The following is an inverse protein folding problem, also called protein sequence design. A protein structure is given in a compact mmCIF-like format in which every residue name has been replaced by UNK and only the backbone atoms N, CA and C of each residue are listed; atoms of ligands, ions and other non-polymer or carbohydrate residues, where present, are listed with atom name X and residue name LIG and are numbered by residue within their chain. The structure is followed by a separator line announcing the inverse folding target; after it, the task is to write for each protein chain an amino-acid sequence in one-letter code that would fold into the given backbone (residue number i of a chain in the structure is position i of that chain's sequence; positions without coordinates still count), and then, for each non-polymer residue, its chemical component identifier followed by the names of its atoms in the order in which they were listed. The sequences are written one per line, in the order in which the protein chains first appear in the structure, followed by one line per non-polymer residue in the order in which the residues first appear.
data_IF_866451249968
#
_entry.id   IF_866451249968
#
_cell.length_a   1.000
_cell.length_b   1.000
_cell.length_c   1.000
_cell.angle_alpha   90.00
_cell.angle_beta   90.00
_cell.angle_gamma   90.00
#
_symmetry.space_group_name_H-M   'P 1'
#
loop_
_entity.id
_entity.type
_entity.pdbx_description
1 polymer ?
#
# COMPACT_ATOMS: atom_id res chain seq x y z
N UNK A 1 1.70 -41.20 -25.23
CA UNK A 1 2.85 -39.86 -25.39
C UNK A 1 3.95 -39.33 -24.50
N UNK A 2 5.59 -39.30 -25.05
CA UNK A 2 6.45 -39.44 -23.34
C UNK A 2 6.06 -38.26 -22.92
N UNK A 3 6.15 -38.89 -21.82
CA UNK A 3 6.15 -38.04 -20.65
C UNK A 3 7.50 -37.29 -20.30
N UNK A 4 7.75 -36.48 -21.40
CA UNK A 4 8.84 -35.82 -21.61
C UNK A 4 9.01 -33.94 -21.34
N UNK A 5 9.28 -33.55 -19.99
CA UNK A 5 8.85 -32.43 -19.82
C UNK A 5 10.28 -31.35 -20.32
N UNK A 6 10.19 -30.42 -21.37
CA UNK A 6 11.52 -29.68 -21.45
C UNK A 6 12.04 -29.11 -20.17
N UNK A 7 11.79 -28.91 -19.47
CA UNK A 7 12.43 -28.26 -18.40
C UNK A 7 12.59 -29.50 -17.27
N UNK A 8 12.07 -30.99 -17.78
CA UNK A 8 12.75 -31.88 -16.57
C UNK A 8 13.90 -32.61 -17.95
N UNK A 9 15.22 -32.81 -16.96
CA UNK A 9 16.44 -33.04 -17.93
C UNK A 9 16.53 -34.57 -18.03
N UNK A 10 15.66 -35.71 -17.15
CA UNK A 10 16.19 -36.67 -17.35
C UNK A 10 15.53 -37.47 -18.02
N UNK A 11 15.60 -38.46 -18.62
CA UNK A 11 14.79 -38.96 -19.74
C UNK A 11 14.61 -40.63 -18.93
N UNK A 12 13.86 -41.72 -19.56
CA UNK A 12 13.42 -42.15 -18.94
C UNK A 12 14.36 -43.56 -19.08
N UNK A 13 15.56 -43.45 -19.83
CA UNK A 13 16.65 -44.25 -19.83
C UNK A 13 17.69 -43.76 -18.40
N UNK A 14 17.84 -42.78 -18.02
CA UNK A 14 18.25 -42.12 -17.10
C UNK A 14 17.32 -42.49 -15.77
N UNK A 15 16.05 -42.33 -15.77
CA UNK A 15 15.05 -43.09 -14.71
C UNK A 15 15.37 -44.58 -14.54
N UNK A 16 15.44 -45.50 -15.45
CA UNK A 16 15.67 -46.98 -15.33
C UNK A 16 17.44 -46.84 -14.52
N UNK A 17 18.37 -46.55 -15.45
CA UNK A 17 19.30 -46.49 -14.38
C UNK A 17 19.98 -46.32 -12.78
N UNK A 18 18.94 -45.00 -12.71
CA UNK A 18 18.82 -44.16 -11.38
C UNK A 18 17.89 -45.90 -10.15
N UNK A 19 17.05 -46.19 -10.78
CA UNK A 19 16.03 -47.16 -10.01
C UNK A 19 16.87 -48.66 -10.13
N UNK A 20 18.15 -48.86 -10.70
CA UNK A 20 18.70 -50.06 -11.20
C UNK A 20 20.18 -49.93 -9.83
N UNK A 21 20.58 -48.28 -10.05
CA UNK A 21 21.30 -48.39 -8.91
C UNK A 21 20.75 -48.60 -7.55
N UNK A 22 19.56 -47.85 -7.01
CA UNK A 22 19.00 -47.88 -5.85
C UNK A 22 18.62 -49.39 -5.50
N UNK A 23 18.27 -50.38 -6.41
CA UNK A 23 17.85 -51.72 -5.94
C UNK A 23 16.62 -51.44 -6.25
N UNK A 24 15.64 -51.19 -7.10
CA UNK A 24 14.35 -51.26 -7.29
C UNK A 24 13.71 -51.35 -8.28
N UNK A 25 13.20 -52.11 -8.92
CA UNK A 25 12.28 -51.93 -9.85
C UNK A 25 11.27 -50.78 -10.60
N UNK A 26 10.83 -50.10 -9.83
CA UNK A 26 9.67 -49.16 -9.46
C UNK A 26 9.61 -47.84 -8.96
N UNK A 27 9.76 -46.59 -9.31
CA UNK A 27 9.49 -45.23 -8.32
C UNK A 27 8.31 -45.46 -7.32
N UNK A 28 7.02 -46.47 -7.53
CA UNK A 28 6.10 -47.18 -6.28
C UNK A 28 7.09 -47.79 -5.16
N UNK A 29 8.19 -48.41 -5.51
CA UNK A 29 9.04 -49.20 -4.53
C UNK A 29 9.77 -48.45 -3.43
N UNK A 30 9.98 -46.85 -3.90
CA UNK A 30 10.60 -46.17 -3.20
C UNK A 30 9.87 -45.59 -2.07
N UNK A 31 8.76 -45.62 -1.72
CA UNK A 31 7.29 -45.06 -1.11
C UNK A 31 6.40 -46.41 -0.21
N UNK A 32 8.31 -47.78 0.12
CA UNK A 32 7.35 -49.12 0.33
C UNK A 32 7.31 -48.73 2.05
N UNK A 33 7.65 -47.86 2.18
CA UNK A 33 7.47 -46.83 4.09
C UNK A 33 5.80 -46.74 4.15
N UNK A 34 5.14 -46.20 3.07
CA UNK A 34 3.89 -45.41 3.09
C UNK A 34 2.79 -46.82 3.38
N UNK A 35 2.49 -46.93 4.09
CA UNK A 35 1.44 -48.10 3.74
C UNK A 35 0.08 -47.85 2.25
N UNK A 36 -0.33 -48.84 1.41
CA UNK A 36 -0.87 -48.70 0.93
C UNK A 36 -2.26 -48.64 0.87
N UNK A 37 -2.87 -48.42 2.00
CA UNK A 37 -4.10 -48.12 1.98
C UNK A 37 -4.10 -46.15 2.14
N UNK A 38 -2.86 -45.81 2.39
CA UNK A 38 -2.86 -44.45 2.26
C UNK A 38 -2.41 -43.65 1.13
N UNK A 39 -1.76 -44.49 0.17
CA UNK A 39 -1.39 -44.74 -0.81
C UNK A 39 -2.61 -43.72 -2.02
N UNK A 40 -2.27 -42.99 -2.78
CA UNK A 40 -3.15 -42.39 -3.56
C UNK A 40 -3.25 -43.62 -4.85
N UNK A 41 -4.28 -43.91 -4.80
CA UNK A 41 -4.31 -44.96 -6.34
C UNK A 41 -5.40 -44.45 -6.98
N UNK A 42 -5.38 -44.72 -8.14
CA UNK A 42 -6.03 -44.28 -9.68
C UNK A 42 -7.61 -43.70 -8.88
N UNK A 43 -8.37 -44.39 -8.15
CA UNK A 43 -9.40 -44.08 -7.47
C UNK A 43 -9.45 -43.00 -6.57
N UNK A 44 -7.83 -42.60 -6.23
CA UNK A 44 -7.52 -42.00 -5.22
C UNK A 44 -6.65 -40.36 -5.27
N UNK A 45 -6.59 -40.81 -6.97
CA UNK A 45 -5.70 -39.71 -7.65
C UNK A 45 -6.92 -38.31 -7.24
N UNK A 46 -5.91 -37.09 -7.45
CA UNK A 46 -6.67 -36.02 -7.78
C UNK A 46 -6.93 -35.91 -8.92
N UNK A 47 -8.38 -35.73 -9.09
CA UNK A 47 -8.74 -35.77 -10.37
C UNK A 47 -8.97 -34.32 -11.41
N UNK A 48 -7.95 -34.09 -12.04
CA UNK A 48 -7.37 -33.22 -12.25
C UNK A 48 -7.38 -33.54 -14.00
N UNK A 49 -8.07 -32.33 -15.27
CA UNK A 49 -8.24 -32.56 -16.43
C UNK A 49 -6.55 -32.76 -16.94
N UNK A 50 -6.39 -33.19 -17.74
CA UNK A 50 -4.97 -33.16 -19.01
C UNK A 50 -4.94 -31.79 -19.02
N UNK A 51 -3.48 -31.82 -18.96
CA UNK A 51 -2.48 -30.35 -19.48
C UNK A 51 -3.25 -30.24 -20.90
N UNK A 52 -3.32 -28.51 -20.59
CA UNK A 52 -4.14 -28.10 -21.93
C UNK A 52 -2.76 -26.95 -22.43
N UNK A 53 -3.05 -27.33 -23.87
CA UNK A 53 -1.83 -26.71 -24.87
C UNK A 53 -1.67 -25.03 -24.31
N UNK A 54 -0.58 -24.30 -24.44
CA UNK A 54 -0.15 -23.17 -24.14
C UNK A 54 -1.22 -21.83 -24.88
N UNK A 55 -1.28 -22.16 -26.11
CA UNK A 55 -2.46 -21.43 -26.83
C UNK A 55 -4.07 -22.15 -26.12
N UNK A 56 -4.24 -22.91 -25.35
CA UNK A 56 -5.50 -23.16 -24.90
C UNK A 56 -5.84 -22.22 -23.62
N UNK A 57 -4.51 -22.43 -22.89
CA UNK A 57 -4.02 -21.91 -21.85
C UNK A 57 -4.24 -20.70 -21.68
N UNK A 58 -3.54 -19.94 -22.54
CA UNK A 58 -3.58 -18.64 -22.77
C UNK A 58 -5.07 -17.58 -23.20
N UNK A 59 -6.11 -18.71 -23.94
CA UNK A 59 -7.31 -18.40 -24.19
C UNK A 59 -8.29 -18.82 -23.22
N UNK A 60 -7.81 -19.66 -22.20
CA UNK A 60 -8.71 -19.90 -21.19
C UNK A 60 -8.69 -18.67 -19.94
N UNK A 61 -7.32 -18.75 -19.62
CA UNK A 61 -6.86 -17.04 -18.67
C UNK A 61 -7.30 -16.17 -19.27
N UNK A 62 -7.66 -15.49 -20.66
CA UNK A 62 -8.18 -14.55 -20.84
C UNK A 62 -9.33 -14.31 -20.84
N UNK A 63 -10.49 -15.62 -20.99
CA UNK A 63 -11.86 -15.47 -20.73
C UNK A 63 -12.22 -15.48 -19.50
N UNK A 64 -11.01 -15.81 -18.76
CA UNK A 64 -11.33 -15.74 -16.94
C UNK A 64 -11.09 -14.27 -16.44
N UNK A 65 -10.30 -13.87 -17.31
CA UNK A 65 -9.72 -12.31 -17.16
C UNK A 65 -10.25 -11.24 -17.37
N UNK A 66 -11.16 -11.66 -18.13
CA UNK A 66 -12.28 -10.67 -19.28
C UNK A 66 -13.86 -10.44 -18.28
N UNK A 67 -14.09 -11.22 -17.52
CA UNK A 67 -14.92 -11.51 -16.03
C UNK A 67 -14.81 -10.25 -15.03
N UNK A 68 -13.69 -9.60 -14.98
CA UNK A 68 -13.09 -8.86 -14.21
C UNK A 68 -14.11 -7.23 -14.56
N UNK A 69 -14.30 -6.47 -13.84
CA UNK A 69 -14.35 -5.22 -14.09
C UNK A 69 -13.06 -4.45 -13.93
N UNK A 70 -12.54 -3.61 -14.87
CA UNK A 70 -11.13 -3.22 -14.78
C UNK A 70 -11.26 -1.49 -15.20
N UNK A 71 -10.31 -1.06 -15.07
CA UNK A 71 -10.06 0.18 -15.02
C UNK A 71 -10.35 0.62 -16.72
N UNK A 72 -9.65 -0.38 -17.27
CA UNK A 72 -10.01 -0.15 -19.11
C UNK A 72 -11.74 -0.02 -19.66
N UNK A 73 -12.26 -1.04 -18.71
CA UNK A 73 -13.44 -0.96 -18.73
C UNK A 73 -14.70 -0.36 -18.70
N UNK A 74 -14.45 0.86 -16.97
CA UNK A 74 -15.02 1.11 -15.98
C UNK A 74 -14.41 2.42 -15.71
N UNK A 75 -14.89 3.50 -15.50
CA UNK A 75 -14.59 4.64 -15.01
C UNK A 75 -14.48 4.62 -13.87
N UNK A 76 -13.65 4.77 -12.62
CA UNK A 76 -13.38 4.74 -11.64
C UNK A 76 -13.55 5.32 -10.76
N UNK A 77 -14.39 5.73 -9.57
CA UNK A 77 -14.65 6.71 -8.49
C UNK A 77 -14.70 6.57 -7.24
N UNK A 78 -13.76 4.92 -7.07
CA UNK A 78 -14.04 4.44 -5.87
C UNK A 78 -12.71 5.51 -5.07
N UNK A 79 -11.57 5.00 -4.76
CA UNK A 79 -10.68 5.01 -4.26
C UNK A 79 -10.19 4.67 -3.01
N UNK A 80 -10.73 5.35 -1.69
CA UNK A 80 -10.87 4.78 -0.51
C UNK A 80 -8.99 3.59 -0.27
N UNK A 81 -7.98 4.34 -0.26
CA UNK A 81 -6.95 3.69 -0.46
C UNK A 81 -6.43 3.22 -1.58
N UNK A 82 -6.60 2.79 -2.27
CA UNK A 82 -6.29 2.13 -4.08
C UNK A 82 -6.93 2.87 -4.74
N UNK A 83 -6.00 3.75 -5.74
CA UNK A 83 -5.92 4.83 -6.72
C UNK A 83 -5.65 4.32 -8.42
N UNK A 84 -6.65 4.64 -9.33
CA UNK A 84 -6.49 4.82 -10.51
C UNK A 84 -5.55 5.94 -11.07
N UNK A 85 -4.57 5.98 -10.58
CA UNK A 85 -3.34 7.09 -11.01
C UNK A 85 -2.78 6.98 -12.58
N UNK A 86 -2.63 7.85 -13.31
CA UNK A 86 -1.67 7.52 -14.52
C UNK A 86 0.06 6.75 -13.95
N UNK A 87 0.34 6.06 -15.25
CA UNK A 87 1.41 5.30 -15.08
C UNK A 87 2.39 5.12 -16.35
N UNK A 88 3.32 6.35 -16.45
CA UNK A 88 4.61 6.24 -17.94
C UNK A 88 4.83 4.45 -17.76
N UNK A 89 4.70 4.89 -19.23
CA UNK A 89 4.88 4.01 -19.70
C UNK A 89 6.52 2.60 -19.25
N UNK A 90 7.51 4.29 -19.31
CA UNK A 90 9.04 3.56 -18.63
C UNK A 90 9.20 2.61 -17.22
N UNK A 91 7.50 2.82 -16.47
CA UNK A 91 7.82 2.21 -15.49
C UNK A 91 8.18 0.42 -15.51
N UNK A 92 6.89 0.36 -15.92
CA UNK A 92 6.99 -0.94 -16.62
C UNK A 92 8.09 -1.59 -17.65
N UNK A 93 8.50 -0.86 -18.28
CA UNK A 93 9.77 -1.00 -19.43
C UNK A 93 10.76 -1.26 -18.56
N UNK A 94 11.22 -0.31 -16.95
CA UNK A 94 12.07 -0.38 -16.08
C UNK A 94 12.29 -1.81 -15.26
N UNK A 95 10.93 -2.41 -14.65
CA UNK A 95 10.56 -2.90 -14.06
C UNK A 95 10.86 -4.85 -14.66
N UNK A 96 10.45 -4.58 -15.74
CA UNK A 96 10.63 -5.59 -16.55
C UNK A 96 11.96 -6.25 -17.24
N UNK A 97 12.90 -5.78 -17.04
CA UNK A 97 14.33 -5.52 -17.02
C UNK A 97 15.06 -6.71 -16.31
N UNK A 98 15.79 -8.26 -16.51
CA UNK A 98 16.07 -9.38 -15.99
C UNK A 98 16.27 -8.82 -14.86
N UNK A 99 17.78 -7.63 -15.30
CA UNK A 99 18.33 -7.26 -14.20
C UNK A 99 17.88 -7.06 -12.78
N UNK A 100 16.40 -6.12 -12.72
CA UNK A 100 15.84 -5.86 -11.63
C UNK A 100 14.81 -6.82 -11.17
N UNK A 101 14.23 -7.20 -12.28
CA UNK A 101 12.90 -8.30 -11.69
C UNK A 101 13.44 -9.84 -11.61
N UNK A 102 14.50 -9.92 -11.71
CA UNK A 102 15.13 -11.51 -10.93
C UNK A 102 16.02 -11.16 -9.96
N UNK A 103 15.96 -10.07 -9.36
CA UNK A 103 16.61 -9.45 -8.53
C UNK A 103 15.61 -10.10 -6.62
N UNK A 104 16.58 -10.56 -5.92
CA UNK A 104 16.30 -10.83 -4.88
C UNK A 104 16.62 -9.84 -3.70
N UNK A 105 16.87 -9.94 -2.44
CA UNK A 105 17.32 -9.52 -1.85
C UNK A 105 19.21 -8.79 -2.00
N UNK A 106 19.57 -7.83 -2.16
CA UNK A 106 21.00 -7.10 -2.34
C UNK A 106 21.94 -7.20 -1.32
N UNK A 107 21.99 -8.88 -0.57
CA UNK A 107 22.77 -9.34 0.53
C UNK A 107 24.60 -8.75 -0.04
N UNK A 108 24.72 -8.92 -0.94
CA UNK A 108 26.10 -9.22 -1.63
C UNK A 108 26.22 -7.69 -2.40
N UNK A 109 26.65 -6.61 -1.63
CA UNK A 109 26.92 -5.16 -2.43
C UNK A 109 27.52 -5.47 -3.87
N UNK A 110 28.78 -5.73 -3.64
CA UNK A 110 29.48 -5.93 -4.76
C UNK A 110 28.22 -6.67 -6.76
N UNK A 111 28.07 -7.46 -5.92
CA UNK A 111 27.32 -7.91 -7.45
C UNK A 111 25.66 -6.69 -7.28
N UNK A 112 25.19 -6.38 -6.24
CA UNK A 112 23.83 -5.78 -6.55
C UNK A 112 23.64 -4.28 -5.81
N UNK A 113 24.99 -3.16 -6.48
CA UNK A 113 24.87 -2.04 -6.86
C UNK A 113 23.69 -1.06 -7.42
N UNK A 114 23.21 -1.74 -8.80
CA UNK A 114 22.01 -0.75 -9.11
C UNK A 114 21.05 -0.89 -8.32
N UNK A 115 20.97 -1.97 -7.49
CA UNK A 115 19.18 -1.88 -6.83
C UNK A 115 19.63 -1.52 -5.34
N UNK A 116 21.15 -1.25 -5.09
CA UNK A 116 20.98 -0.69 -3.83
C UNK A 116 20.76 0.62 -3.71
N UNK A 117 21.62 1.24 -4.95
CA UNK A 117 21.72 2.47 -5.60
C UNK A 117 19.98 2.96 -5.72
N UNK A 118 19.00 2.33 -6.12
CA UNK A 118 17.69 2.45 -6.62
C UNK A 118 17.27 2.61 -5.00
N UNK A 119 17.20 1.50 -4.06
CA UNK A 119 16.39 1.73 -2.83
C UNK A 119 16.97 2.62 -1.91
N UNK A 120 18.46 3.37 -2.26
CA UNK A 120 19.04 4.78 -1.64
C UNK A 120 17.97 5.70 -2.17
N UNK A 121 18.22 5.77 -3.78
CA UNK A 121 17.22 7.21 -3.93
C UNK A 121 15.60 6.98 -3.71
N UNK A 122 15.32 6.32 -3.44
CA UNK A 122 13.94 5.71 -3.12
C UNK A 122 13.76 6.40 -1.63
N UNK A 123 14.68 6.10 -0.61
CA UNK A 123 14.81 6.99 0.37
C UNK A 123 14.85 8.00 0.73
N UNK A 124 15.88 8.68 -0.74
CA UNK A 124 15.94 10.03 -0.16
C UNK A 124 15.00 10.50 -1.11
N UNK A 125 14.05 10.10 -2.17
CA UNK A 125 12.99 10.49 -2.10
C UNK A 125 11.43 10.99 -1.42
N UNK A 126 11.82 9.86 -0.58
CA UNK A 126 10.26 9.79 0.59
C UNK A 126 10.80 11.01 1.68
N UNK A 127 11.89 10.87 1.96
CA UNK A 127 12.57 11.82 2.46
C UNK A 127 11.95 13.99 2.33
N UNK A 128 12.47 14.10 0.94
CA UNK A 128 12.02 14.83 0.14
C UNK A 128 10.89 15.47 0.32
N UNK A 129 9.62 13.99 0.20
CA UNK A 129 8.21 14.77 0.18
C UNK A 129 8.12 14.63 1.47
N UNK A 130 8.13 13.45 2.57
CA UNK A 130 7.76 13.73 3.56
C UNK A 130 8.19 15.21 4.91
N UNK A 131 9.74 15.36 4.43
CA UNK A 131 10.30 16.37 5.52
C UNK A 131 11.30 15.63 6.30
N UNK A 132 11.35 14.63 6.66
CA UNK A 132 11.93 13.59 7.20
C UNK A 132 13.64 12.98 6.85
N UNK A 133 14.20 13.15 7.94
CA UNK A 133 15.63 12.94 8.21
C UNK A 133 15.98 11.66 7.39
N UNK A 134 15.13 10.58 7.41
CA UNK A 134 15.70 9.19 7.13
C UNK A 134 14.62 8.18 6.62
N UNK A 135 14.48 7.56 5.61
CA UNK A 135 13.49 6.51 5.37
C UNK A 135 14.52 5.66 5.33
N UNK A 136 13.43 4.05 5.28
CA UNK A 136 13.34 2.68 5.00
C UNK A 136 13.58 2.45 3.73
N UNK A 137 14.43 1.35 3.08
CA UNK A 137 14.11 0.66 2.14
C UNK A 137 12.76 0.49 1.46
N UNK A 138 11.31 0.37 2.18
CA UNK A 138 10.18 0.04 2.06
C UNK A 138 9.72 -0.84 2.83
N UNK A 139 8.54 -1.46 3.16
CA UNK A 139 7.70 -2.39 3.66
C UNK A 139 6.95 -2.60 2.99
N UNK A 140 6.24 -3.79 3.44
CA UNK A 140 4.92 -4.04 2.60
C UNK A 140 4.05 -3.21 1.97
N UNK A 141 3.37 -2.87 2.90
CA UNK A 141 2.22 -1.95 2.63
C UNK A 141 2.38 -0.46 3.61
N UNK A 142 1.31 0.67 3.64
CA UNK A 142 1.03 1.45 4.23
C UNK A 142 0.78 1.25 5.60
N UNK A 143 -0.50 0.22 5.41
CA UNK A 143 -0.96 -0.10 7.27
C UNK A 143 0.12 -1.57 8.07
N UNK A 144 0.89 -1.60 7.34
CA UNK A 144 1.77 -2.37 7.74
C UNK A 144 2.54 -1.68 8.14
N UNK A 145 3.14 -0.76 7.46
CA UNK A 145 4.18 0.57 8.16
C UNK A 145 3.79 1.35 9.07
N UNK A 146 2.40 1.86 9.31
CA UNK A 146 1.62 2.29 10.45
C UNK A 146 1.78 1.56 11.87
N UNK A 147 1.51 -0.47 11.15
CA UNK A 147 1.65 -0.75 12.90
C UNK A 147 3.44 -0.68 13.49
N UNK A 148 4.11 -1.12 12.72
CA UNK A 148 5.28 -0.98 12.60
C UNK A 148 5.63 0.41 13.17
N UNK A 149 5.25 1.64 13.17
CA UNK A 149 5.41 3.19 13.61
C UNK A 149 4.63 2.94 15.08
N UNK A 150 3.56 2.58 15.12
CA UNK A 150 3.08 2.17 16.50
C UNK A 150 4.71 1.18 17.60
N UNK A 151 4.80 -0.06 16.93
CA UNK A 151 5.90 -0.28 17.84
C UNK A 151 7.40 0.35 17.92
N UNK A 152 7.51 1.10 17.18
CA UNK A 152 7.93 2.08 17.58
C UNK A 152 8.51 3.05 18.55
N UNK A 153 7.25 3.68 18.38
CA UNK A 153 6.45 4.76 19.38
C UNK A 153 6.45 4.23 20.74
N UNK A 154 5.79 3.19 21.17
CA UNK A 154 5.37 2.72 22.10
C UNK A 154 6.95 2.05 22.77
N UNK A 155 8.05 1.41 22.27
CA UNK A 155 9.61 1.22 22.04
C UNK A 155 10.04 2.47 22.57
N UNK A 156 9.59 3.43 22.18
CA UNK A 156 10.96 4.54 22.08
C UNK A 156 10.12 5.68 23.46
N UNK A 157 9.33 5.70 23.42
CA UNK A 157 8.69 6.44 25.03
C UNK A 157 8.25 5.99 25.54
N UNK A 158 8.50 4.01 25.72
CA UNK A 158 8.25 3.39 27.16
C UNK A 158 7.25 4.07 27.40
N UNK A 159 5.84 4.46 26.94
CA UNK A 159 4.53 4.08 27.34
C UNK A 159 3.70 3.57 26.17
N UNK A 160 2.42 3.25 26.71
CA UNK A 160 1.46 2.08 26.31
C UNK A 160 0.34 2.70 25.75
N UNK A 161 -0.18 3.62 25.63
CA UNK A 161 -1.16 4.16 24.86
C UNK A 161 -1.15 4.75 23.82
N UNK A 162 -1.77 4.37 22.39
CA UNK A 162 -1.66 5.12 21.37
C UNK A 162 -3.08 5.47 21.18
N UNK A 163 -3.06 7.08 20.55
CA UNK A 163 -4.59 7.42 20.42
C UNK A 163 -4.01 7.12 18.91
N UNK A 164 -5.61 7.53 18.25
CA UNK A 164 -6.02 6.93 16.99
C UNK A 164 -7.05 8.25 16.67
N UNK A 165 -7.32 8.68 15.14
CA UNK A 165 -8.39 9.65 14.65
C UNK A 165 -9.22 8.50 13.89
N UNK A 166 -11.09 8.33 14.34
CA UNK A 166 -11.54 8.09 13.75
C UNK A 166 -11.66 7.93 12.33
N UNK A 167 -11.16 8.87 11.58
CA UNK A 167 -11.06 9.54 10.31
C UNK A 167 -10.10 8.41 9.61
N UNK A 168 -9.17 7.67 10.55
CA UNK A 168 -8.21 6.51 9.99
C UNK A 168 -8.85 5.73 9.41
N UNK A 169 -8.35 4.94 8.09
CA UNK A 169 -8.76 4.35 6.85
C UNK A 169 -9.16 3.13 7.93
N UNK A 170 -10.10 2.17 7.69
CA UNK A 170 -10.62 1.42 8.44
C UNK A 170 -9.88 -0.05 8.81
N UNK A 171 -9.09 -0.07 7.08
CA UNK A 171 -8.23 -1.78 7.39
C UNK A 171 -6.90 -1.26 8.14
N UNK A 172 -6.37 0.17 8.21
CA UNK A 172 -5.61 0.40 9.18
C UNK A 172 -5.75 0.30 10.39
N UNK A 173 -6.98 0.58 11.08
CA UNK A 173 -7.48 0.00 12.43
C UNK A 173 -7.15 -1.12 12.68
N UNK A 174 -7.78 -1.82 11.97
CA UNK A 174 -7.59 -3.30 11.97
C UNK A 174 -6.03 -3.89 12.34
N UNK A 175 -5.32 -3.57 11.50
CA UNK A 175 -3.88 -3.52 11.49
C UNK A 175 -3.65 -3.01 12.60
N UNK A 176 -3.70 -1.88 13.18
CA UNK A 176 -3.03 -1.27 14.59
C UNK A 176 -3.54 -1.92 15.85
N UNK A 177 -4.98 -2.84 15.79
CA UNK A 177 -5.26 -3.64 16.62
C UNK A 177 -4.69 -4.98 17.04
N UNK A 178 -4.25 -5.22 15.65
CA UNK A 178 -3.86 -6.38 15.33
C UNK A 178 -1.98 -6.52 16.13
N UNK A 179 -1.93 -5.54 15.78
CA UNK A 179 -0.47 -5.43 16.52
C UNK A 179 -0.19 -5.19 17.96
N UNK A 180 -1.59 -4.51 18.47
CA UNK A 180 -1.70 -3.79 19.98
C UNK A 180 -1.76 -5.34 20.24
N UNK A 181 -2.77 -6.21 20.18
CA UNK A 181 -2.56 -7.58 21.02
C UNK A 181 -1.17 -8.33 20.64
N UNK A 182 -0.69 -8.29 19.88
CA UNK A 182 0.58 -9.05 19.82
C UNK A 182 1.87 -8.21 20.73
N UNK A 183 1.61 -7.18 21.04
CA UNK A 183 2.79 -6.37 21.43
C UNK A 183 2.59 -5.78 22.84
N UNK A 184 1.37 -6.13 22.90
CA UNK A 184 0.50 -5.92 24.39
C UNK A 184 0.28 -4.15 25.21
N UNK A 185 0.06 -3.42 24.30
CA UNK A 185 -0.06 -2.32 23.88
C UNK A 185 -1.71 -1.64 24.05
N UNK A 186 -2.27 -0.30 24.52
CA UNK A 186 -3.47 -0.41 24.25
C UNK A 186 -4.00 0.93 23.30
N UNK A 187 -5.17 0.54 22.43
CA UNK A 187 -5.16 1.80 21.24
C UNK A 187 -6.55 2.25 21.47
N UNK A 188 -6.62 3.10 20.97
CA UNK A 188 -7.78 4.06 21.42
C UNK A 188 -8.42 4.78 20.45
N UNK A 189 -9.34 5.17 20.45
CA UNK A 189 -10.56 5.97 18.76
C UNK A 189 -10.11 6.89 19.79
N UNK A 190 -10.12 8.24 18.77
CA UNK A 190 -10.89 9.44 18.93
C UNK A 190 -11.80 9.64 18.13
N UNK A 191 -13.16 10.71 18.66
CA UNK A 191 -14.25 10.69 17.39
C UNK A 191 -13.95 12.19 16.72
N UNK A 192 -14.74 12.20 15.51
CA UNK A 192 -14.83 13.21 14.62
C UNK A 192 -16.27 14.48 15.25
N UNK A 193 -15.51 15.38 14.44
CA UNK A 193 -16.26 16.29 14.77
C UNK A 193 -16.82 16.89 12.89
N UNK A 194 -17.51 16.87 12.45
CA UNK A 194 -17.91 16.71 10.74
C UNK A 194 -16.86 15.39 10.37
N UNK A 195 -16.38 15.65 9.19
CA UNK A 195 -15.20 14.99 8.95
C UNK A 195 -13.52 15.02 9.07
N UNK A 196 -13.28 15.54 10.42
CA UNK A 196 -12.31 15.82 10.65
C UNK A 196 -12.29 15.06 12.53
N UNK A 197 -10.68 14.93 12.74
CA UNK A 197 -10.25 14.85 13.93
C UNK A 197 -11.58 15.66 14.98
N UNK A 198 -12.05 15.15 15.98
CA UNK A 198 -12.30 16.09 17.23
C UNK A 198 -11.40 16.18 18.15
N UNK A 199 -10.69 17.64 17.95
CA UNK A 199 -9.29 18.26 18.76
C UNK A 199 -9.97 18.57 20.31
N UNK A 200 -11.37 18.57 20.97
CA UNK A 200 -11.01 18.66 22.27
C UNK A 200 -11.31 17.58 22.99
N UNK A 201 -11.87 16.24 21.86
CA UNK A 201 -11.69 14.96 22.41
C UNK A 201 -10.63 14.66 22.89
N UNK A 202 -9.53 15.09 21.62
CA UNK A 202 -8.07 14.50 21.71
C UNK A 202 -7.55 14.85 22.49
N UNK A 203 -7.56 16.39 22.45
CA UNK A 203 -7.10 17.01 24.00
C UNK A 203 -7.42 16.71 25.32
N UNK A 204 -8.39 15.95 25.26
CA UNK A 204 -9.34 15.31 26.74
C UNK A 204 -8.34 14.14 26.78
N UNK A 205 -8.30 13.32 26.16
CA UNK A 205 -7.67 11.37 25.64
C UNK A 205 -5.86 11.93 26.06
N UNK A 206 -5.26 12.34 25.64
CA UNK A 206 -4.16 12.82 26.13
C UNK A 206 -3.24 12.91 27.09
N UNK A 207 -2.79 12.13 27.49
CA UNK A 207 -2.33 11.72 29.09
C UNK A 207 -0.60 11.51 29.01
N UNK A 208 -0.03 11.53 30.39
CA UNK A 208 0.95 10.85 30.51
C UNK A 208 1.64 9.43 30.11
N UNK A 209 1.22 8.44 29.94
CA UNK A 209 0.97 7.30 28.96
C UNK A 209 0.93 7.64 27.66
N UNK A 210 0.30 8.62 26.96
CA UNK A 210 0.73 8.60 25.71
C UNK A 210 1.56 8.55 24.86
N UNK A 211 1.64 7.44 24.51
CA UNK A 211 2.81 6.61 23.32
C UNK A 211 2.91 7.72 21.68
N UNK A 212 2.07 7.65 21.19
CA UNK A 212 1.24 8.22 20.16
C UNK A 212 0.31 8.66 19.88
N UNK A 213 -0.21 9.81 18.58
CA UNK A 213 -1.13 10.32 17.99
C UNK A 213 -0.64 9.82 16.94
N UNK A 214 -1.97 8.85 15.80
CA UNK A 214 -1.71 9.20 14.61
C UNK A 214 -3.19 9.82 14.08
N UNK A 215 -2.61 10.40 13.13
CA UNK A 215 -3.71 11.01 12.37
C UNK A 215 -3.25 10.32 10.51
N UNK A 216 -4.17 10.47 9.74
CA UNK A 216 -4.01 10.23 8.31
C UNK A 216 -4.16 11.73 7.33
N UNK A 217 -3.68 11.91 6.57
CA UNK A 217 -3.17 13.24 6.39
C UNK A 217 -3.20 13.15 4.52
N UNK A 218 -4.18 13.64 3.44
CA UNK A 218 -5.50 13.86 4.11
C UNK A 218 -5.89 12.63 5.02
N UNK A 219 -7.18 12.84 5.71
CA UNK A 219 -7.69 11.59 6.24
C UNK A 219 -8.75 10.79 5.26
N UNK A 220 -9.52 9.97 5.74
CA UNK A 220 -9.72 8.79 5.15
C UNK A 220 -10.98 9.24 4.43
N UNK A 221 -11.79 10.72 5.11
CA UNK A 221 -13.07 11.34 4.40
C UNK A 221 -12.33 12.19 3.18
N UNK A 222 -11.24 12.70 2.78
CA UNK A 222 -10.62 13.15 2.30
C UNK A 222 -10.17 14.63 2.85
N UNK A 223 -10.83 14.85 3.82
CA UNK A 223 -10.51 16.47 4.76
C UNK A 223 -8.69 16.29 4.94
N UNK A 224 -8.68 17.46 4.80
CA UNK A 224 -6.94 17.80 5.46
C UNK A 224 -7.22 18.57 7.21
N UNK A 225 -6.15 17.84 7.91
CA UNK A 225 -6.14 17.90 9.05
C UNK A 225 -5.30 18.75 9.53
N UNK A 226 -5.30 20.04 10.79
CA UNK A 226 -4.13 20.78 11.07
C UNK A 226 -3.07 19.87 11.82
N UNK A 227 -2.23 19.42 11.64
CA UNK A 227 -1.16 18.49 11.96
C UNK A 227 -0.09 19.56 12.89
N UNK A 228 -0.38 20.84 13.25
CA UNK A 228 0.28 22.22 13.62
C UNK A 228 -0.56 21.73 14.86
N UNK A 229 -1.65 22.06 15.06
CA UNK A 229 -2.46 21.92 16.05
C UNK A 229 -2.31 20.62 16.84
N UNK A 230 -2.55 19.72 16.42
CA UNK A 230 -2.38 18.09 17.15
C UNK A 230 -0.82 18.18 17.78
N UNK A 231 0.03 18.80 16.73
CA UNK A 231 1.24 18.64 17.66
C UNK A 231 1.42 19.10 18.61
N UNK A 232 1.01 20.68 18.68
CA UNK A 232 1.40 21.13 20.12
C UNK A 232 0.57 20.62 21.03
N UNK A 233 -0.42 19.98 20.86
CA UNK A 233 -1.18 18.97 22.22
C UNK A 233 -0.27 17.78 22.51
N UNK A 234 0.97 17.75 22.18
CA UNK A 234 1.82 16.64 22.39
C UNK A 234 2.77 17.25 23.27
N UNK A 235 3.28 18.48 22.98
CA UNK A 235 4.74 19.36 23.49
C UNK A 235 4.96 18.57 25.13
N UNK A 236 3.64 18.93 25.92
CA UNK A 236 3.61 18.67 27.23
C UNK A 236 4.35 16.98 27.59
N UNK A 237 3.33 15.85 27.06
CA UNK A 237 3.79 14.81 27.00
C UNK A 237 4.88 14.09 26.54
N UNK A 238 5.57 14.69 25.64
CA UNK A 238 6.85 14.16 24.66
C UNK A 238 5.98 12.40 23.98
N UNK A 239 4.62 12.38 23.63
CA UNK A 239 3.86 11.49 22.50
C UNK A 239 4.43 11.90 21.33
N UNK A 240 4.85 10.50 20.02
CA UNK A 240 4.89 10.87 18.98
C UNK A 240 3.98 10.90 18.24
N UNK A 241 3.91 11.87 17.54
CA UNK A 241 2.88 12.55 16.06
C UNK A 241 2.98 11.76 15.07
N UNK A 242 2.42 10.51 14.52
CA UNK A 242 2.53 9.78 13.40
C UNK A 242 1.40 10.34 12.52
N UNK A 243 1.93 10.35 11.01
CA UNK A 243 1.25 10.67 9.86
C UNK A 243 0.98 9.76 8.98
N UNK A 244 0.15 8.84 9.24
CA UNK A 244 -0.50 7.97 7.26
C UNK A 244 -0.71 9.26 6.44
N UNK A 245 0.70 9.74 5.55
CA UNK A 245 0.30 9.98 4.29
C UNK A 245 -0.07 9.52 3.14
N UNK A 246 -1.05 10.58 2.14
CA UNK A 246 -0.95 10.19 0.51
C UNK A 246 0.07 10.97 0.34
N UNK A 247 1.41 9.91 -0.62
CA UNK A 247 2.31 11.01 -0.84
C UNK A 247 2.00 11.88 -2.41
N UNK A 248 1.21 11.72 -3.02
CA UNK A 248 1.05 12.41 -4.29
C UNK A 248 0.12 13.88 -3.99
N UNK A 249 -0.46 13.79 -2.77
CA UNK A 249 -0.56 15.05 -1.78
C UNK A 249 -0.05 15.69 -1.60
N UNK A 250 1.07 15.27 -0.98
CA UNK A 250 2.52 16.22 -0.48
C UNK A 250 2.79 17.22 -1.75
N UNK A 251 2.73 17.04 -2.70
CA UNK A 251 2.89 17.47 -4.11
C UNK A 251 3.07 19.06 -3.96
N UNK A 252 1.18 18.91 -3.35
CA UNK A 252 0.85 20.58 -3.43
C UNK A 252 0.77 20.68 -1.74
N UNK A 253 0.46 19.77 -0.85
CA UNK A 253 -0.02 20.25 0.64
C UNK A 253 1.86 20.66 1.45
N UNK A 254 1.91 20.78 2.56
CA UNK A 254 3.12 20.68 3.52
C UNK A 254 3.85 19.52 3.34
N UNK A 255 4.57 19.39 3.97
CA UNK A 255 5.23 18.04 3.96
C UNK A 255 5.11 17.84 5.58
N UNK A 256 4.55 16.69 6.60
CA UNK A 256 4.35 16.40 7.45
C UNK A 256 5.30 16.93 8.26
N UNK A 257 6.62 16.26 8.32
CA UNK A 257 7.76 16.44 8.93
C UNK A 257 8.05 18.35 9.33
N UNK A 258 8.11 19.18 8.45
CA UNK A 258 7.96 20.15 8.55
C UNK A 258 6.75 20.70 9.59
N UNK A 259 5.74 20.24 9.46
CA UNK A 259 4.56 20.41 10.74
C UNK A 259 4.89 19.59 11.75
N UNK A 260 5.86 19.09 12.16
CA UNK A 260 5.82 18.63 13.35
C UNK A 260 5.99 16.83 13.38
N UNK A 261 4.95 15.95 12.65
CA UNK A 261 5.44 15.14 12.75
C UNK A 261 6.58 14.36 12.41
N UNK A 262 7.07 12.70 13.82
CA UNK A 262 7.95 12.74 14.32
C UNK A 262 8.29 11.04 12.93
N UNK A 263 7.08 10.86 12.81
CA UNK A 263 6.90 9.43 11.70
C UNK A 263 6.25 9.96 10.82
N UNK A 264 6.11 9.81 9.71
CA UNK A 264 5.38 9.49 8.22
C UNK A 264 5.58 8.45 7.86
N UNK A 265 4.55 7.34 7.66
CA UNK A 265 4.29 6.07 7.15
C UNK A 265 3.50 6.40 5.56
N UNK A 266 3.06 5.80 4.87
CA UNK A 266 2.08 5.16 3.99
C UNK A 266 2.48 4.41 2.85
N UNK A 267 1.68 5.02 1.78
CA UNK A 267 1.92 3.84 0.32
C UNK A 267 2.33 4.35 -0.49
N UNK A 268 3.01 3.94 -1.59
CA UNK A 268 3.15 4.74 -2.55
C UNK A 268 2.64 4.04 -4.14
N UNK A 269 1.37 3.24 -3.67
CA UNK A 269 0.73 3.14 -5.18
C UNK A 269 0.46 4.34 -5.64
N UNK A 270 0.24 5.32 -5.56
CA UNK A 270 0.27 6.58 -6.50
C UNK A 270 1.31 6.75 -7.39
N UNK A 271 2.56 6.22 -6.96
CA UNK A 271 3.66 5.93 -7.54
C UNK A 271 3.72 5.15 -8.94
N UNK A 272 3.09 4.94 -9.69
CA UNK A 272 2.82 4.28 -10.79
C UNK A 272 2.80 2.43 -10.75
N UNK A 273 2.54 2.34 -9.36
CA UNK A 273 1.73 0.76 -9.15
C UNK A 273 0.37 0.93 -9.49
N UNK A 274 0.36 -0.59 -10.35
CA UNK A 274 -1.21 -0.37 -10.54
C UNK A 274 -2.30 -1.06 -9.32
N UNK A 275 -3.31 -0.85 -9.48
CA UNK A 275 -4.13 -1.21 -8.56
C UNK A 275 -4.42 -2.53 -7.94
N UNK A 276 -4.20 -3.48 -9.40
CA UNK A 276 -3.86 -4.99 -9.22
C UNK A 276 -5.27 -6.03 -7.45
N UNK A 277 -6.39 -5.26 -8.12
CA UNK A 277 -7.31 -6.12 -6.87
C UNK A 277 -7.10 -5.45 -5.56
N UNK A 278 -6.14 -4.50 -5.17
CA UNK A 278 -5.88 -4.02 -4.07
C UNK A 278 -4.43 -4.64 -3.23
N UNK A 279 -3.57 -4.75 -4.27
CA UNK A 279 -2.12 -5.12 -3.85
C UNK A 279 -1.61 -6.54 -5.00
N UNK A 280 -0.20 -6.89 -4.52
CA UNK A 280 0.61 -6.05 -3.92
C UNK A 280 0.76 -4.60 -3.62
N UNK A 281 1.69 -4.28 -2.94
CA UNK A 281 1.74 -2.53 -2.89
C UNK A 281 3.32 -2.24 -2.38
N UNK A 282 3.74 -0.95 -1.87
CA UNK A 282 4.65 -0.66 -1.69
C UNK A 282 4.58 0.28 -0.48
N UNK A 283 5.02 -0.05 1.09
CA UNK A 283 4.82 1.11 1.89
C UNK A 283 6.09 1.67 2.44
N UNK A 284 6.24 2.89 2.89
CA UNK A 284 7.41 3.76 3.29
C UNK A 284 7.14 3.72 4.40
N UNK A 285 8.29 3.97 5.08
CA UNK A 285 8.69 4.53 6.70
C UNK A 285 9.56 5.77 6.62
N UNK A 286 9.49 6.79 7.39
CA UNK A 286 10.44 7.78 7.16
C UNK A 286 10.29 8.47 8.48
N UNK A 287 11.16 8.88 9.16
CA UNK A 287 11.39 9.30 10.67
C UNK A 287 12.42 10.30 10.95
N UNK A 288 12.40 11.25 12.00
CA UNK A 288 13.26 11.89 12.26
C UNK A 288 14.24 11.62 12.44
N UNK A 289 15.68 11.81 12.39
CA UNK A 289 17.09 11.74 13.04
C UNK A 289 16.97 10.66 14.22
N UNK A 290 16.35 10.85 15.33
CA UNK A 290 16.67 10.33 16.12
C UNK A 290 15.84 9.04 16.96
N UNK A 291 15.11 8.75 16.35
CA UNK A 291 14.72 7.30 15.83
C UNK A 291 15.10 6.49 14.50
N UNK A 292 16.51 6.77 13.62
CA UNK A 292 17.13 6.27 12.97
C UNK A 292 17.50 4.90 13.44
N UNK A 293 17.69 4.30 14.33
CA UNK A 293 18.10 2.87 14.90
C UNK A 293 16.97 2.19 15.27
N UNK A 294 15.68 2.19 15.19
CA UNK A 294 14.44 2.07 15.87
C UNK A 294 13.60 2.19 14.27
N UNK A 295 14.30 2.13 12.97
CA UNK A 295 13.30 1.95 12.10
C UNK A 295 13.23 0.37 11.24
N UNK A 296 12.28 0.05 11.33
CA UNK A 296 12.05 -1.73 10.48
C UNK A 296 12.43 -1.39 9.30
N UNK A 297 13.15 -3.03 8.97
CA UNK A 297 13.38 -3.68 7.68
C UNK A 297 14.44 -2.44 7.45
N UNK A 298 14.99 -2.72 6.05
CA UNK A 298 16.36 -1.94 5.55
C UNK A 298 16.97 -1.08 5.40
N UNK A 299 17.94 -0.22 5.66
CA UNK A 299 18.22 1.10 5.64
C UNK A 299 19.44 0.74 4.56
N UNK A 300 19.53 1.10 3.11
CA UNK A 300 20.89 1.81 2.49
C UNK A 300 21.24 2.99 2.54
N UNK A 301 22.52 2.43 3.03
CA UNK A 301 23.93 3.48 3.06
C UNK A 301 24.74 3.69 2.12
N UNK A 302 25.35 5.44 1.09
CA UNK A 302 26.22 5.24 1.02
C UNK A 302 27.71 5.44 1.44
N UNK A 303 29.00 4.37 0.74
CA UNK A 303 30.37 4.23 1.30
C UNK A 303 30.81 4.71 0.00
N UNK A 304 32.07 4.16 0.08
CA UNK A 304 33.07 4.58 -0.78
C UNK A 304 33.92 2.96 -0.98
N UNK A 305 34.49 2.38 -1.76
CA UNK A 305 35.02 1.53 -2.10
C UNK A 305 36.31 1.50 -1.83
N UNK A 306 37.56 0.68 -2.24
CA UNK A 306 38.83 0.65 -1.57
C UNK A 306 39.48 1.48 -2.41
N UNK A 307 39.41 1.93 -3.44
CA UNK A 307 39.75 2.64 -4.57
C UNK A 307 39.06 4.11 -4.44
N UNK A 308 38.15 4.72 -3.60
CA UNK A 308 37.63 5.63 -3.40
C UNK A 308 35.81 6.03 -4.15
N UNK A 309 35.85 5.33 -5.01
CA UNK A 309 34.66 5.23 -5.81
C UNK A 309 33.20 5.00 -4.52
N UNK A 310 32.59 5.82 -5.39
CA UNK A 310 31.23 5.77 -4.71
C UNK A 310 30.44 4.06 -4.69
N UNK A 311 29.88 3.51 -3.49
CA UNK A 311 29.16 2.95 -3.68
C UNK A 311 28.22 2.73 -2.40
N UNK A 312 27.43 1.37 -2.41
CA UNK A 312 26.12 1.25 -1.44
C UNK A 312 26.14 0.09 -1.07
N UNK A 313 25.53 0.52 0.25
CA UNK A 313 25.26 -0.73 0.95
C UNK A 313 24.48 -1.05 2.35
N UNK A 314 23.83 -2.38 2.53
CA UNK A 314 22.87 -2.29 3.78
C UNK A 314 23.66 -1.83 4.72
N UNK A 315 23.02 -0.95 5.94
CA UNK A 315 23.69 -0.43 6.74
C UNK A 315 23.02 -0.37 8.07
N UNK A 316 23.45 -0.58 9.04
CA UNK A 316 22.38 -0.34 10.83
C UNK A 316 21.95 -1.85 10.69
N UNK A 317 22.19 -3.12 10.00
CA UNK A 317 21.24 -4.63 10.22
C UNK A 317 21.79 -5.50 11.68
N UNK A 318 22.37 -4.71 12.63
CA UNK A 318 22.31 -5.12 14.07
C UNK A 318 20.76 -5.13 14.62
N UNK A 319 20.06 -4.48 13.80
CA UNK A 319 18.71 -4.08 14.91
C UNK A 319 17.77 -5.54 13.93
N UNK A 320 18.22 -5.95 13.33
CA UNK A 320 17.36 -6.62 11.96
C UNK A 320 17.08 -8.13 12.62
N UNK A 321 16.46 -8.82 12.69
CA UNK A 321 15.94 -10.07 13.18
C UNK A 321 17.09 -11.11 13.00
N UNK A 322 17.87 -11.32 12.31
CA UNK A 322 18.43 -12.18 11.93
C UNK A 322 20.10 -12.32 12.85
N UNK A 323 19.82 -11.01 13.40
CA UNK A 323 21.04 -10.71 14.62
C UNK A 323 20.40 -10.72 15.62
N UNK A 324 19.22 -10.03 15.97
CA UNK A 324 18.97 -9.55 17.18
C UNK A 324 18.03 -10.88 17.68
N UNK A 325 17.47 -11.63 16.40
CA UNK A 325 16.47 -12.71 16.83
C UNK A 325 15.20 -12.59 17.47
N UNK A 326 14.85 -12.76 18.74
CA UNK A 326 13.56 -12.31 19.41
C UNK A 326 13.34 -10.94 19.94
N UNK A 327 15.34 -10.58 20.32
CA UNK A 327 15.26 -8.87 20.83
C UNK A 327 15.07 -8.16 19.54
N UNK A 328 14.94 -8.35 18.35
CA UNK A 328 14.04 -7.57 17.31
C UNK A 328 13.64 -6.63 17.65
N UNK A 329 13.26 -5.28 16.73
CA UNK A 329 12.04 -4.30 17.05
C UNK A 329 11.33 -4.73 16.34
N UNK A 330 11.71 -4.99 15.31
CA UNK A 330 10.72 -6.09 13.93
C UNK A 330 10.74 -7.30 13.41
N UNK A 331 9.71 -7.98 13.21
CA UNK A 331 9.62 -9.40 12.28
C UNK A 331 9.91 -9.22 10.82
N UNK A 332 9.77 -7.82 10.38
CA UNK A 332 10.14 -7.32 8.97
C UNK A 332 11.52 -8.07 8.49
N UNK A 333 11.43 -9.06 7.83
CA UNK A 333 12.58 -9.74 6.81
C UNK A 333 12.76 -8.93 5.57
N UNK A 334 11.39 -8.88 5.04
CA UNK A 334 11.47 -8.51 3.38
C UNK A 334 10.98 -7.09 3.37
N UNK A 335 11.20 -6.47 2.46
CA UNK A 335 10.27 -5.42 1.74
C UNK A 335 9.56 -5.49 0.09
N UNK A 336 9.48 -4.60 -0.50
CA UNK A 336 9.18 -4.39 -1.68
C UNK A 336 9.71 -3.49 -2.77
N UNK A 337 11.20 -4.56 -2.84
CA UNK A 337 12.04 -3.67 -3.72
C UNK A 337 11.94 -3.25 -4.94
N UNK A 338 11.34 -4.14 -5.69
CA UNK A 338 10.92 -3.83 -7.07
C UNK A 338 9.90 -2.88 -7.24
N UNK A 339 9.23 -2.68 -6.17
CA UNK A 339 7.95 -1.98 -6.40
C UNK A 339 8.08 -0.23 -5.94
N UNK A 340 9.46 -0.43 -4.80
CA UNK A 340 10.29 0.63 -4.66
C UNK A 340 11.54 1.68 -5.82
N UNK A 341 11.44 0.59 -6.51
CA UNK A 341 12.34 0.46 -8.11
C UNK A 341 11.16 1.77 -8.70
N UNK A 342 10.23 0.84 -8.73
CA UNK A 342 8.97 1.08 -9.80
C UNK A 342 8.62 3.00 -9.30
N UNK A 343 8.31 3.38 -8.42
CA UNK A 343 8.11 4.45 -7.69
C UNK A 343 8.94 5.09 -7.81
N UNK A 344 10.74 4.68 -8.16
CA UNK A 344 11.45 5.72 -7.91
C UNK A 344 11.59 5.92 -9.32
N UNK A 345 11.15 5.35 -10.33
CA UNK A 345 11.45 5.15 -11.70
C UNK A 345 10.35 6.21 -12.40
N UNK A 346 9.08 5.76 -11.37
CA UNK A 346 7.83 7.06 -11.65
C UNK A 346 8.34 8.65 -11.37
N UNK A 347 9.26 8.90 -10.10
CA UNK A 347 9.32 9.92 -9.55
C UNK A 347 10.36 10.96 -10.21
N UNK A 348 11.41 10.08 -11.21
CA UNK A 348 11.84 9.81 -12.01
C UNK A 348 11.74 10.82 -12.74
N UNK A 349 10.45 10.19 -13.52
CA UNK A 349 9.54 10.22 -14.83
C UNK A 349 9.58 11.54 -14.64
N UNK A 350 8.42 11.80 -14.13
CA UNK A 350 7.25 12.91 -13.77
C UNK A 350 7.84 14.12 -13.19
N UNK A 351 9.47 14.32 -12.64
CA UNK A 351 9.96 15.22 -12.16
C UNK A 351 8.95 15.85 -10.77
N UNK A 352 9.59 17.08 -10.36
CA UNK A 352 9.07 17.39 -9.64
C UNK A 352 7.60 18.59 -10.13
N UNK A 353 7.58 19.17 -11.15
CA UNK A 353 6.98 19.80 -12.23
C UNK A 353 5.88 18.56 -12.29
N UNK A 354 6.12 17.62 -13.14
CA UNK A 354 4.75 16.86 -13.39
C UNK A 354 3.64 15.96 -12.20
N UNK A 355 4.96 15.92 -10.98
CA UNK A 355 4.07 15.52 -9.74
C UNK A 355 3.20 16.63 -9.31
N UNK A 356 3.14 17.89 -9.55
CA UNK A 356 2.82 18.99 -9.03
C UNK A 356 1.45 19.17 -10.06
N UNK A 357 1.83 19.32 -11.04
CA UNK A 357 0.72 19.03 -12.39
C UNK A 357 -0.44 17.91 -11.81
N UNK A 358 0.12 16.57 -11.64
CA UNK A 358 -0.41 15.55 -11.64
C UNK A 358 -1.80 15.75 -10.34
N UNK A 359 -0.99 16.06 -9.01
CA UNK A 359 -1.63 16.45 -8.10
C UNK A 359 -2.37 17.54 -7.94
N UNK A 360 -2.32 18.50 -9.29
CA UNK A 360 -3.51 20.01 -9.21
C UNK A 360 -4.23 19.03 -9.94
N UNK A 361 -4.36 18.11 -10.86
CA UNK A 361 -5.25 17.69 -11.75
C UNK A 361 -6.27 16.98 -10.74
N UNK A 362 -6.00 15.79 -10.01
CA UNK A 362 -6.55 15.65 -8.98
C UNK A 362 -7.61 16.49 -7.95
N UNK A 363 -6.72 17.90 -7.52
CA UNK A 363 -7.73 18.18 -6.57
C UNK A 363 -8.75 19.38 -7.63
N UNK A 364 -7.86 19.54 -8.76
CA UNK A 364 -9.16 20.54 -9.66
C UNK A 364 -10.78 19.39 -10.16
N UNK A 365 -10.08 18.04 -10.42
CA UNK A 365 -11.36 17.13 -10.69
C UNK A 365 -11.81 17.17 -9.41
N UNK A 366 -11.75 16.76 -8.37
CA UNK A 366 -12.56 16.64 -7.16
C UNK A 366 -13.60 17.78 -6.38
N UNK A 367 -12.91 19.11 -6.59
CA UNK A 367 -13.19 19.83 -6.57
C UNK A 367 -14.17 20.14 -7.96
N UNK A 368 -14.06 20.26 -8.77
CA UNK A 368 -15.16 20.24 -9.88
C UNK A 368 -16.71 19.13 -9.80
N UNK A 369 -15.91 17.72 -9.59
CA UNK A 369 -17.18 17.05 -9.28
C UNK A 369 -18.34 17.26 -7.93
N UNK A 370 -17.20 18.01 -6.57
CA UNK A 370 -17.94 18.49 -5.86
C UNK A 370 -18.74 19.12 -5.59
N UNK A 371 -18.18 20.48 -6.80
CA UNK A 371 -18.75 21.95 -7.42
C UNK A 371 -20.31 21.33 -8.14
N UNK A 372 -20.03 20.73 -8.89
CA UNK A 372 -21.20 19.99 -9.94
C UNK A 372 -22.43 19.10 -9.37
N UNK A 373 -22.06 18.09 -8.38
CA UNK A 373 -23.04 18.08 -7.46
C UNK A 373 -23.49 18.79 -6.63
N UNK A 374 -23.05 19.91 -6.17
CA UNK A 374 -23.94 20.71 -4.75
C UNK A 374 -24.43 21.51 -6.21
N UNK A 375 -24.34 21.99 -6.69
CA UNK A 375 -25.29 23.10 -7.90
C UNK A 375 -26.45 22.13 -8.42
N UNK A 376 -26.63 20.98 -8.56
CA UNK A 376 -27.53 19.84 -8.85
C UNK A 376 -28.39 19.49 -7.23
N UNK A 377 -27.80 20.02 -5.94
CA UNK A 377 -28.46 20.19 -4.61
C UNK A 377 -28.03 18.84 -4.13
N UNK A 378 -27.28 17.95 -4.39
CA UNK A 378 -27.14 16.93 -3.39
C UNK A 378 -25.92 17.47 -2.11
N UNK A 379 -26.11 17.06 -0.93
CA UNK A 379 -25.45 17.70 0.25
C UNK A 379 -24.05 16.87 0.16
N UNK A 380 -23.08 17.59 -0.02
CA UNK A 380 -21.68 17.18 0.54
C UNK A 380 -21.17 17.35 2.16
N UNK A 381 -20.53 16.50 2.11
CA UNK A 381 -20.68 16.20 4.14
C UNK A 381 -19.12 16.73 3.99
N UNK A 382 -18.02 17.01 2.91
CA UNK A 382 -16.38 17.07 3.34
C UNK A 382 -16.70 18.58 3.34
N UNK A 383 -15.86 19.35 4.17
CA UNK A 383 -15.55 21.05 4.19
C UNK A 383 -14.98 21.00 2.80
N UNK A 384 -14.17 22.33 2.66
CA UNK A 384 -13.69 22.49 1.64
C UNK A 384 -12.04 22.26 1.24
N UNK A 385 -11.71 22.40 2.83
CA UNK A 385 -9.73 21.66 2.64
C UNK A 385 -9.94 19.92 2.19
N UNK A 386 -9.84 19.46 1.23
CA UNK A 386 -9.60 18.35 0.58
C UNK A 386 -8.82 18.27 -0.61
N UNK A 387 -8.18 16.64 -0.79
CA UNK A 387 -7.58 16.75 -1.87
C UNK A 387 -8.66 15.97 -2.93
N UNK A 388 -8.47 14.76 -3.16
CA UNK A 388 -9.27 14.02 -4.33
C UNK A 388 -9.77 13.13 -4.03
N UNK A 389 -10.36 13.03 -2.59
CA UNK A 389 -11.46 12.34 -1.85
C UNK A 389 -12.81 13.58 -1.44
N UNK A 390 -13.77 12.73 -1.22
CA UNK A 390 -15.11 13.91 -0.86
C UNK A 390 -16.14 12.85 -0.77
N UNK A 391 -16.96 13.41 0.58
CA UNK A 391 -18.20 12.52 1.21
C UNK A 391 -19.39 13.40 0.36
N UNK A 392 -20.01 12.63 -0.01
CA UNK A 392 -21.79 13.23 -0.38
C UNK A 392 -22.58 12.19 0.09
N UNK A 393 -23.53 12.94 0.08
CA UNK A 393 -24.79 12.21 0.42
C UNK A 393 -25.79 11.91 -0.26
N UNK A 394 -26.36 11.03 -0.18
CA UNK A 394 -27.04 10.35 -1.88
C UNK A 394 -28.41 10.30 -1.14
N UNK A 395 -29.50 11.33 -2.52
CA UNK A 395 -31.08 11.13 -2.08
C UNK A 395 -31.26 9.83 -2.07
N UNK A 396 -31.72 8.51 -2.61
CA UNK A 396 -31.75 6.90 -3.12
C UNK A 396 -30.57 6.22 -2.10
N UNK A 397 -31.22 4.72 -1.53
CA UNK A 397 -30.30 3.68 -1.63
C UNK A 397 -28.82 4.08 -2.19
N UNK A 398 -27.79 3.94 -0.98
CA UNK A 398 -26.28 3.49 -1.45
C UNK A 398 -26.24 2.69 -2.53
N UNK A 399 -27.04 1.15 -2.26
CA UNK A 399 -26.71 -0.08 -3.42
C UNK A 399 -27.37 -0.04 -4.65
N UNK A 400 -28.95 0.36 -4.48
CA UNK A 400 -29.43 1.18 -5.83
C UNK A 400 -28.92 2.00 -6.51
N UNK A 401 -27.99 2.60 -6.00
CA UNK A 401 -26.86 3.79 -6.62
C UNK A 401 -25.67 3.35 -7.21
N UNK A 402 -25.09 2.59 -6.39
CA UNK A 402 -24.16 1.92 -7.00
C UNK A 402 -24.33 0.89 -8.21
N UNK A 403 -25.46 0.05 -8.16
CA UNK A 403 -25.92 -0.93 -9.25
C UNK A 403 -25.99 -0.51 -10.56
N UNK A 404 -26.94 1.36 -10.44
CA UNK A 404 -26.71 1.88 -11.77
C UNK A 404 -25.42 1.94 -12.05
N UNK A 405 -24.56 2.45 -11.32
CA UNK A 405 -23.59 3.45 -11.71
C UNK A 405 -22.65 2.14 -12.50
N UNK A 406 -22.69 0.40 -11.85
CA UNK A 406 -22.22 -0.48 -12.27
C UNK A 406 -22.98 -0.59 -14.26
N UNK A 407 -24.02 -0.61 -14.16
CA UNK A 407 -24.73 -0.70 -15.52
C UNK A 407 -24.45 0.72 -16.53
N UNK A 408 -23.95 1.68 -16.22
CA UNK A 408 -23.36 2.53 -17.01
C UNK A 408 -22.00 2.36 -16.95
N UNK A 409 -21.12 1.30 -16.39
CA UNK A 409 -19.50 1.65 -16.84
C UNK A 409 -18.62 2.12 -15.64
N UNK A 410 -19.10 2.58 -14.16
CA UNK A 410 -18.54 3.44 -13.79
C UNK A 410 -18.76 2.23 -11.98
N UNK A 411 -17.65 2.48 -11.86
CA UNK A 411 -17.38 1.99 -10.29
C UNK A 411 -17.60 3.34 -8.96
N UNK A 412 -18.29 3.21 -8.81
CA UNK A 412 -18.57 3.98 -7.80
C UNK A 412 -18.02 4.48 -6.62
N UNK A 413 -18.35 5.16 -5.50
CA UNK A 413 -17.27 5.67 -4.21
C UNK A 413 -17.71 4.04 -3.24
N UNK A 414 -17.53 4.54 -1.92
CA UNK A 414 -17.36 3.57 -1.10
C UNK A 414 -18.20 4.06 0.00
N UNK A 415 -18.77 2.94 0.47
CA UNK A 415 -19.97 3.42 1.76
C UNK A 415 -19.36 3.95 2.80
N UNK A 416 -19.83 4.73 3.34
CA UNK A 416 -18.78 5.24 4.42
C UNK A 416 -20.19 5.89 5.57
N UNK A 417 -21.36 5.32 5.27
CA UNK A 417 -22.82 5.38 6.35
C UNK A 417 -22.21 5.57 7.50
N UNK A 418 -21.69 4.13 7.76
CA UNK A 418 -22.07 3.66 9.26
C UNK A 418 -20.70 4.63 10.10
N UNK A 419 -19.44 4.96 8.99
CA UNK A 419 -18.45 5.31 9.82
C UNK A 419 -18.87 6.85 10.38
N UNK A 420 -19.06 7.75 9.31
CA UNK A 420 -20.07 8.90 9.47
C UNK A 420 -21.04 8.64 10.52
N UNK A 421 -22.13 7.96 10.49
CA UNK A 421 -23.57 7.67 11.27
C UNK A 421 -24.53 8.58 10.67
N UNK A 422 -24.22 8.59 8.74
CA UNK A 422 -24.94 9.59 8.28
C UNK A 422 -25.70 8.65 7.02
N UNK A 423 -26.78 8.30 6.74
CA UNK A 423 -27.17 7.26 5.33
C UNK A 423 -27.09 7.73 4.38
N UNK A 424 -26.77 6.87 3.41
CA UNK A 424 -26.63 6.71 2.25
C UNK A 424 -24.99 7.70 2.18
N UNK A 425 -24.29 7.66 2.99
CA UNK A 425 -22.94 8.40 2.27
C UNK A 425 -22.14 7.66 1.67
N UNK A 426 -21.50 8.43 0.72
CA UNK A 426 -20.53 7.98 -0.45
C UNK A 426 -19.06 8.71 -0.03
N UNK A 427 -18.25 8.08 -0.34
CA UNK A 427 -16.79 8.57 -0.36
C UNK A 427 -16.13 8.54 -2.13
N UNK A 428 -16.27 9.41 -2.31
CA UNK A 428 -15.58 9.69 -4.19
C UNK A 428 -14.70 9.87 -3.60
N UNK A 429 -13.89 9.23 -5.16
CA UNK A 429 -12.33 9.69 -5.22
C UNK A 429 -12.58 10.33 -6.94
N UNK A 430 -11.86 11.57 -7.19
CA UNK A 430 -11.56 11.88 -8.94
C UNK A 430 -10.15 11.88 -9.02
N UNK A 431 -9.38 11.11 -9.63
CA UNK A 431 -8.12 11.30 -10.12
C UNK A 431 -7.78 12.07 -11.39
N UNK A 432 -6.73 12.42 -11.88
CA UNK A 432 -6.00 13.06 -13.08
C UNK A 432 -6.58 12.15 -14.36
N UNK A 433 -7.13 10.70 -14.22
CA UNK A 433 -7.14 10.36 -15.31
C UNK A 433 -8.60 10.30 -15.99
N UNK A 434 -9.45 10.93 -14.45
CA UNK A 434 -11.11 11.07 -15.27
C UNK A 434 -11.34 12.43 -16.49
N UNK A 435 -11.90 12.12 -17.21
CA UNK A 435 -12.67 12.62 -18.38
C UNK A 435 -13.05 13.67 -17.70
N UNK A 436 -13.73 15.08 -18.22
CA UNK A 436 -14.98 15.85 -18.51
C UNK A 436 -16.26 15.35 -18.50
N UNK A 437 -16.44 13.88 -19.38
CA UNK A 437 -17.59 13.33 -19.95
C UNK A 437 -17.69 12.15 -18.86
N UNK A 438 -16.33 11.65 -18.34
CA UNK A 438 -17.19 10.82 -17.69
C UNK A 438 -17.27 10.83 -15.73
N UNK A 439 -16.55 12.58 -15.33
CA UNK A 439 -17.32 13.24 -14.17
C UNK A 439 -18.53 13.86 -14.49
N UNK A 440 -18.41 14.43 -16.00
CA UNK A 440 -20.24 14.81 -16.51
C UNK A 440 -21.56 13.76 -16.13
N UNK A 441 -21.03 12.12 -16.38
CA UNK A 441 -21.80 11.83 -16.36
C UNK A 441 -22.39 10.71 -15.18
N UNK A 442 -21.27 10.38 -14.27
CA UNK A 442 -21.05 10.03 -12.63
C UNK A 442 -22.38 11.51 -12.49
N UNK A 443 -22.29 13.09 -12.02
CA UNK A 443 -22.84 13.95 -11.50
C UNK A 443 -24.31 14.02 -12.42
N UNK A 444 -24.46 13.71 -13.30
CA UNK A 444 -26.07 13.21 -13.94
C UNK A 444 -26.93 12.03 -13.42
N UNK A 445 -25.67 10.56 -13.23
CA UNK A 445 -26.46 9.97 -12.62
C UNK A 445 -26.97 9.77 -11.25
N UNK A 446 -25.76 10.47 -10.24
CA UNK A 446 -26.10 11.03 -8.81
C UNK A 446 -26.88 11.34 -8.56
N UNK A 447 -27.52 12.67 -9.73
CA UNK A 447 -28.51 13.87 -9.58
C UNK A 447 -29.51 13.00 -10.06
N UNK A 448 -29.91 11.51 -10.26
CA UNK A 448 -31.02 10.97 -10.69
C UNK A 448 -31.53 11.14 -12.20
N UNK A 449 -30.81 12.26 -13.19
CA UNK A 449 -31.29 12.56 -14.39
C UNK A 449 -30.94 11.62 -15.63
N UNK A 450 -30.51 10.12 -15.25
CA UNK A 450 -29.86 9.22 -15.92
C UNK A 450 -31.25 8.10 -15.65
N UNK A 451 -32.09 8.71 -16.07
CA UNK A 451 -33.67 7.56 -16.36
C UNK A 451 -33.83 6.66 -17.67
#
# INVERSE_FOLDING_TARGET
MTNQHRYLPTTDQDRKEMLETIGVSSIKDLFSDIPESTRATKDKAIDLEDALSEQALTKYMKELAAKNTTTESHAYFLGAGVYDHYSPSIVNHVLLRSEFMTAYTPYQPEASQGELQALFEFQTMMCELTGMDVANSSLYDGFTSLGEACNLATSATKKQNVLYSKALHPQAKEVIHTYAYGMEYSVKEVSLNGTRTDIDELKSAIDEETAAVIIQYPNFFGTIEDLKEIKSLLEDTKGILIVMANPLALALLEAPGKLGADIVVGDTQPFGIPMSFGGPHCGYFAVKKKYMRKVPSRIVGQTTDKDGKRGFVMTLQTREQHIRREKATSNMSSNQALLALGSSVFLAAVGKVGLQEMAQQNLNHAHYVKKELADKGLTVLSDNDFFNEFVVKLDRPFNEVTDQLLDHQIVGGFDVSEALNEENAMLLCVTEKRTKEEMDHLVSLLAGEGK
#
